data_IF_622794482259
#
_entry.id   IF_622794482259
#
_cell.length_a   1.000
_cell.length_b   1.000
_cell.length_c   1.000
_cell.angle_alpha   90.00
_cell.angle_beta   90.00
_cell.angle_gamma   90.00
#
_symmetry.space_group_name_H-M   'P 1'
#
loop_
_entity.id
_entity.type
_entity.pdbx_description
1 polymer ?
#
# COMPACT_ATOMS: atom_id res chain seq x y z
N UNK A 1 -8.76 5.76 -6.93
CA UNK A 1 -8.89 4.39 -6.37
C UNK A 1 -7.82 3.98 -6.97
N UNK A 2 -6.21 3.97 -6.09
CA UNK A 2 -5.00 3.66 -6.40
C UNK A 2 -5.14 2.61 -5.54
N UNK A 3 -5.02 1.60 -5.51
CA UNK A 3 -4.08 0.58 -4.71
C UNK A 3 -3.28 0.26 -5.66
N UNK A 4 -2.17 -0.50 -4.63
CA UNK A 4 -0.73 -0.81 -5.56
C UNK A 4 -1.20 -1.86 -7.08
N UNK A 5 -1.03 -0.85 -8.27
CA UNK A 5 -1.17 -1.23 -9.46
C UNK A 5 -0.36 -2.69 -10.12
N UNK A 6 -0.86 -3.81 -9.99
CA UNK A 6 -0.62 -4.96 -10.30
C UNK A 6 -0.62 -4.94 -11.75
N UNK A 7 0.29 -4.14 -13.06
CA UNK A 7 0.07 -4.31 -14.26
C UNK A 7 0.40 -6.08 -14.61
N UNK A 8 -0.89 -6.66 -15.08
CA UNK A 8 -0.35 -8.01 -16.17
C UNK A 8 -0.51 -7.88 -16.86
N UNK A 9 0.52 -8.19 -18.25
CA UNK A 9 -0.31 -8.07 -19.82
C UNK A 9 -0.14 -9.61 -19.76
N UNK A 10 -1.24 -9.87 -20.80
CA UNK A 10 -1.38 -11.34 -21.37
C UNK A 10 -1.78 -11.31 -22.82
N UNK A 11 -0.62 -12.29 -23.58
CA UNK A 11 -2.08 -12.42 -25.05
C UNK A 11 -2.95 -13.29 -24.91
N UNK A 12 -3.85 -13.32 -25.92
CA UNK A 12 -5.40 -14.09 -25.82
C UNK A 12 -4.78 -15.15 -26.14
N UNK A 13 -5.21 -16.79 -25.41
CA UNK A 13 -5.52 -17.74 -25.38
C UNK A 13 -5.74 -18.96 -26.41
N UNK A 14 -7.23 -18.05 -26.78
CA UNK A 14 -7.81 -18.65 -28.01
C UNK A 14 -8.97 -17.05 -29.02
N UNK A 15 -8.36 -17.21 -30.83
CA UNK A 15 -9.79 -16.60 -31.25
C UNK A 15 -10.37 -17.44 -31.96
N UNK A 16 -11.81 -17.03 -31.65
CA UNK A 16 -13.13 -18.11 -32.35
C UNK A 16 -13.78 -16.84 -32.92
N UNK A 17 -13.46 -17.03 -34.05
CA UNK A 17 -14.15 -15.63 -35.10
C UNK A 17 -14.08 -14.44 -34.68
N UNK A 18 -15.02 -13.56 -33.94
CA UNK A 18 -15.38 -12.23 -33.70
C UNK A 18 -14.67 -12.47 -31.99
N UNK A 19 -14.76 -13.13 -31.59
CA UNK A 19 -14.53 -13.48 -29.80
C UNK A 19 -12.81 -13.76 -29.65
N UNK A 20 -12.48 -12.98 -28.72
CA UNK A 20 -10.99 -12.95 -28.35
C UNK A 20 -10.77 -14.00 -26.62
N UNK A 21 -10.42 -14.55 -26.50
CA UNK A 21 -10.37 -15.20 -25.34
C UNK A 21 -9.07 -15.17 -24.83
N UNK A 22 -9.61 -15.43 -23.22
CA UNK A 22 -8.24 -15.56 -22.16
C UNK A 22 -8.72 -16.46 -21.04
N UNK A 23 -8.54 -17.65 -21.54
CA UNK A 23 -8.96 -18.93 -20.01
C UNK A 23 -7.45 -19.47 -19.72
N UNK A 24 -7.79 -19.63 -18.21
CA UNK A 24 -6.58 -20.38 -17.32
C UNK A 24 -5.53 -19.96 -17.37
N UNK A 25 -5.14 -18.61 -17.61
CA UNK A 25 -4.08 -17.94 -18.02
C UNK A 25 -3.62 -17.52 -16.59
N UNK A 26 -2.57 -18.08 -15.84
CA UNK A 26 -1.72 -18.18 -14.69
C UNK A 26 -1.26 -16.57 -14.38
N UNK A 27 -0.99 -15.81 -15.59
CA UNK A 27 -0.41 -14.67 -15.71
C UNK A 27 -1.80 -13.24 -14.91
N UNK A 28 -2.95 -13.95 -15.58
CA UNK A 28 -4.14 -12.81 -14.45
C UNK A 28 -4.83 -12.94 -13.37
N UNK A 29 -3.95 -13.94 -12.58
CA UNK A 29 -4.02 -14.29 -11.16
C UNK A 29 -3.33 -13.22 -10.21
N UNK A 30 -4.03 -12.71 -9.89
CA UNK A 30 -3.95 -11.16 -8.76
C UNK A 30 -4.06 -11.94 -7.52
N UNK A 31 -3.03 -11.78 -6.09
CA UNK A 31 -3.68 -11.93 -5.22
C UNK A 31 -4.29 -10.78 -4.58
N UNK A 32 -5.04 -11.03 -3.64
CA UNK A 32 -6.67 -10.02 -3.14
C UNK A 32 -5.83 -9.05 -1.75
N UNK A 33 -4.58 -9.42 -1.40
CA UNK A 33 -4.28 -8.76 -0.38
C UNK A 33 -5.42 -8.48 0.83
N UNK A 34 -5.20 -7.08 1.41
CA UNK A 34 -6.38 -7.09 2.61
C UNK A 34 -6.39 -5.60 2.67
N UNK A 35 -7.49 -5.10 3.27
CA UNK A 35 -7.46 -3.20 3.38
C UNK A 35 -6.32 -2.71 4.09
N UNK A 36 -6.69 -1.52 4.10
CA UNK A 36 -5.13 -1.00 4.16
C UNK A 36 -5.55 -0.71 5.84
N UNK A 37 -4.07 -0.54 6.67
CA UNK A 37 -4.58 -0.03 7.58
C UNK A 37 -4.54 1.77 7.99
N UNK A 38 -4.91 2.39 8.94
CA UNK A 38 -5.35 3.43 9.13
C UNK A 38 -4.80 4.12 10.37
N UNK A 39 -3.98 5.16 10.22
CA UNK A 39 -3.71 6.54 10.98
C UNK A 39 -4.04 7.75 11.00
N UNK A 40 -4.06 8.49 11.86
CA UNK A 40 -4.22 10.01 12.39
C UNK A 40 -3.48 10.82 12.82
N UNK A 41 -2.90 11.57 12.36
CA UNK A 41 -1.47 12.49 12.76
C UNK A 41 -1.88 13.84 12.43
N UNK A 42 -3.15 14.30 13.52
CA UNK A 42 -3.78 15.29 12.96
C UNK A 42 -3.75 17.03 13.41
N UNK A 43 -2.64 16.64 15.29
CA UNK A 43 -2.42 17.46 15.82
C UNK A 43 -1.08 17.01 16.44
N UNK A 44 -0.17 18.07 17.14
CA UNK A 44 1.03 18.03 17.46
C UNK A 44 0.97 17.81 19.26
N UNK A 45 -0.68 18.11 19.31
CA UNK A 45 -1.08 18.41 21.35
C UNK A 45 -1.36 17.15 21.58
N UNK A 46 -2.03 16.19 20.80
CA UNK A 46 -2.66 14.54 21.29
C UNK A 46 -3.03 14.09 19.40
N UNK A 47 -2.60 12.90 20.40
CA UNK A 47 -2.49 11.81 19.54
C UNK A 47 -4.17 10.99 18.49
N UNK A 48 -4.00 11.07 17.54
CA UNK A 48 -5.16 10.61 16.94
C UNK A 48 -5.75 9.32 16.62
N UNK A 49 -6.26 8.79 15.75
CA UNK A 49 -6.26 7.29 15.45
C UNK A 49 -4.63 6.69 15.50
N UNK A 50 -4.81 5.54 15.69
CA UNK A 50 -3.95 4.64 16.25
C UNK A 50 -2.72 5.42 16.70
N UNK A 51 -2.99 6.73 17.43
CA UNK A 51 -1.50 7.23 17.63
C UNK A 51 -1.27 6.93 19.11
N UNK A 52 -0.23 6.15 19.82
CA UNK A 52 0.06 6.39 20.87
C UNK A 52 0.75 7.83 21.81
N UNK A 53 1.60 8.54 21.15
CA UNK A 53 2.57 9.39 22.03
C UNK A 53 3.06 10.67 21.02
N UNK A 54 3.17 11.75 21.58
CA UNK A 54 3.92 12.75 20.54
C UNK A 54 5.02 13.28 21.60
N UNK A 55 6.01 13.66 21.00
CA UNK A 55 6.79 14.47 22.17
C UNK A 55 7.81 15.20 20.72
N UNK A 56 8.43 16.57 21.42
CA UNK A 56 8.58 16.90 20.71
C UNK A 56 10.66 16.59 20.91
N UNK A 57 11.29 16.65 20.32
CA UNK A 57 12.45 17.03 19.72
C UNK A 57 13.33 17.47 19.17
N UNK A 58 13.55 18.47 19.16
CA UNK A 58 14.05 19.55 18.27
C UNK A 58 15.05 18.74 16.47
N UNK A 59 14.55 19.30 15.79
CA UNK A 59 13.69 20.08 14.98
C UNK A 59 12.09 19.47 14.74
N UNK A 60 11.89 18.14 15.00
CA UNK A 60 10.39 18.01 14.73
C UNK A 60 9.40 17.48 15.95
N UNK A 61 8.47 17.18 15.88
CA UNK A 61 7.85 16.50 16.42
C UNK A 61 7.53 15.11 16.51
N UNK A 62 7.67 13.84 17.14
CA UNK A 62 8.05 12.48 16.86
C UNK A 62 6.36 12.20 17.39
N UNK A 63 5.98 11.37 16.50
CA UNK A 63 4.73 10.75 16.79
C UNK A 63 4.69 9.16 16.90
N UNK A 64 4.82 8.52 17.86
CA UNK A 64 4.54 7.08 18.23
C UNK A 64 3.23 6.40 17.89
N UNK A 65 3.46 5.38 17.09
CA UNK A 65 2.24 4.84 16.50
C UNK A 65 1.75 3.29 16.89
N UNK A 66 0.88 2.95 17.50
CA UNK A 66 0.71 1.88 18.28
C UNK A 66 1.21 0.74 17.76
N UNK A 67 1.97 0.07 18.75
CA UNK A 67 2.42 -1.34 17.45
C UNK A 67 1.25 -2.23 17.12
N UNK A 68 1.83 -2.44 15.43
CA UNK A 68 1.42 -3.41 14.97
C UNK A 68 1.81 -4.54 14.67
N UNK A 69 1.11 -5.71 14.34
CA UNK A 69 1.22 -7.36 14.00
C UNK A 69 0.78 -7.58 13.04
N UNK A 70 1.40 -8.62 12.07
CA UNK A 70 1.29 -9.43 11.17
C UNK A 70 -0.06 -9.51 11.01
N UNK A 71 -1.35 -9.65 10.19
CA UNK A 71 -2.70 -9.88 9.73
C UNK A 71 -2.92 -11.34 9.78
N UNK A 72 -3.55 -11.93 10.46
CA UNK A 72 -3.77 -13.80 10.19
C UNK A 72 -5.24 -13.65 9.93
N UNK A 73 -6.16 -12.98 9.92
CA UNK A 73 -7.54 -12.64 9.50
C UNK A 73 -7.60 -11.80 8.63
N UNK A 74 -8.96 -12.08 8.13
CA UNK A 74 -9.80 -10.54 7.13
C UNK A 74 -10.92 -10.20 8.41
N UNK A 75 -10.67 -8.72 8.44
CA UNK A 75 -11.61 -8.13 9.20
C UNK A 75 -11.99 -6.81 7.88
N UNK A 76 -13.02 -7.04 7.61
CA UNK A 76 -13.70 -5.61 6.84
C UNK A 76 -13.58 -4.29 7.71
N UNK A 77 -12.64 -3.50 7.02
CA UNK A 77 -12.43 -1.78 7.16
C UNK A 77 -12.36 -1.02 6.17
N UNK A 78 -13.38 -0.75 5.83
CA UNK A 78 -13.56 1.09 4.94
C UNK A 78 -12.04 1.61 4.69
N UNK A 79 -11.23 1.30 3.64
CA UNK A 79 -10.23 2.43 3.72
C UNK A 79 -10.24 3.40 2.65
N UNK A 80 -9.07 3.68 2.14
CA UNK A 80 -9.62 4.49 1.08
C UNK A 80 -8.50 4.15 0.14
N UNK A 81 -8.04 3.03 -0.13
CA UNK A 81 -6.84 2.54 -1.17
C UNK A 81 -5.94 2.78 -1.23
N UNK A 82 -5.06 3.04 0.16
CA UNK A 82 -3.88 3.71 0.15
C UNK A 82 -3.80 5.21 0.47
N UNK A 83 -4.68 5.91 0.12
CA UNK A 83 -4.42 7.15 -0.22
C UNK A 83 -4.16 8.01 1.14
N UNK A 84 -3.85 9.28 1.23
CA UNK A 84 -3.76 10.09 2.60
C UNK A 84 -4.35 11.67 1.86
N UNK A 85 -4.44 12.15 3.15
CA UNK A 85 -5.16 13.60 3.57
C UNK A 85 -4.54 14.73 4.24
N UNK A 86 -3.98 15.21 3.42
CA UNK A 86 -3.05 16.35 4.73
C UNK A 86 -4.46 16.99 5.75
N UNK A 87 -4.13 16.78 6.79
CA UNK A 87 -4.87 17.73 7.85
C UNK A 87 -4.45 18.19 9.03
N UNK A 88 -4.61 19.27 9.59
CA UNK A 88 -4.40 20.05 10.88
C UNK A 88 -5.79 20.23 11.82
N UNK A 89 -5.71 19.90 12.96
CA UNK A 89 -6.55 20.25 13.67
C UNK A 89 -6.28 22.20 14.44
N UNK A 90 -5.82 22.03 14.56
CA UNK A 90 -4.78 23.49 14.84
C UNK A 90 -5.32 24.96 13.91
N UNK A 91 -5.00 24.13 12.71
CA UNK A 91 -5.33 24.94 11.47
C UNK A 91 -6.49 25.49 10.39
N UNK A 92 -6.36 26.27 10.19
CA UNK A 92 -7.78 26.79 9.30
C UNK A 92 -7.42 26.16 7.42
N UNK A 93 -5.93 26.12 7.31
CA UNK A 93 -6.16 26.09 5.89
C UNK A 93 -4.79 24.82 6.10
N UNK A 94 -4.85 23.65 5.82
CA UNK A 94 -4.11 22.29 6.12
C UNK A 94 -2.60 22.02 5.43
N UNK A 95 -3.09 22.87 3.71
CA UNK A 95 -1.92 22.84 2.97
C UNK A 95 -0.55 23.22 3.11
N UNK A 96 -1.03 25.09 3.66
CA UNK A 96 -0.13 25.82 4.30
C UNK A 96 0.14 25.63 5.84
N UNK A 97 -0.46 25.10 6.69
CA UNK A 97 -0.77 25.16 8.18
C UNK A 97 -0.09 23.53 8.62
N UNK A 98 -0.61 22.40 8.26
CA UNK A 98 0.56 21.46 8.41
C UNK A 98 1.59 21.66 8.99
N UNK A 99 2.07 20.68 10.26
CA UNK A 99 3.07 20.78 10.27
C UNK A 99 4.15 19.33 9.71
N UNK A 100 5.02 19.10 9.89
CA UNK A 100 6.08 17.76 9.63
C UNK A 100 5.98 17.36 10.97
N UNK A 101 5.76 15.57 11.32
CA UNK A 101 6.78 15.38 12.07
C UNK A 101 7.06 13.67 11.89
N UNK A 102 7.88 13.42 12.74
CA UNK A 102 8.26 12.02 12.33
C UNK A 102 7.75 11.13 13.14
N UNK A 103 7.16 10.36 12.25
CA UNK A 103 6.01 9.13 12.25
C UNK A 103 6.79 8.16 12.83
N UNK A 104 6.93 7.32 13.73
CA UNK A 104 7.52 6.01 14.60
C UNK A 104 6.76 4.48 14.12
N UNK A 105 6.90 4.06 13.19
CA UNK A 105 6.46 2.72 12.67
C UNK A 105 6.61 2.07 13.47
N UNK A 106 5.97 0.46 14.15
CA UNK A 106 6.67 -0.33 14.35
C UNK A 106 5.81 -1.84 14.01
N UNK A 107 6.52 -3.03 13.24
CA UNK A 107 5.73 -4.21 13.54
C UNK A 107 6.35 -5.27 14.21
N UNK A 108 5.46 -5.86 15.45
CA UNK A 108 6.18 -6.97 16.04
C UNK A 108 6.57 -7.76 15.46
N UNK A 109 7.00 -8.58 14.69
CA UNK A 109 6.96 -10.30 13.88
C UNK A 109 8.70 -10.62 14.39
N UNK A 110 8.86 -11.81 14.41
CA UNK A 110 10.36 -12.36 14.37
C UNK A 110 11.59 -11.96 13.12
N UNK A 111 12.21 -11.82 13.26
CA UNK A 111 13.29 -11.11 12.51
C UNK A 111 13.98 -12.23 11.50
N UNK A 112 13.35 -11.86 10.32
CA UNK A 112 13.73 -12.45 8.74
C UNK A 112 14.89 -12.23 8.12
N UNK A 113 15.76 -12.90 7.87
CA UNK A 113 16.98 -12.43 6.92
C UNK A 113 16.94 -12.20 5.67
N UNK A 114 15.97 -13.33 5.13
CA UNK A 114 15.80 -13.01 3.79
C UNK A 114 14.20 -12.41 3.35
N UNK A 115 14.00 -11.47 3.93
CA UNK A 115 12.95 -10.40 3.52
C UNK A 115 13.35 -9.11 4.42
N UNK A 116 12.89 -8.03 3.50
CA UNK A 116 13.22 -6.81 3.58
C UNK A 116 11.82 -6.22 3.77
N UNK A 117 11.51 -5.91 4.81
CA UNK A 117 10.28 -4.79 5.28
C UNK A 117 10.40 -3.12 4.90
N UNK A 118 9.03 -2.72 4.75
CA UNK A 118 9.01 -1.74 4.41
C UNK A 118 7.39 -1.12 4.56
N UNK A 119 7.20 0.17 5.29
CA UNK A 119 6.41 0.52 5.14
C UNK A 119 6.02 1.71 4.11
N UNK A 120 4.73 1.07 3.63
CA UNK A 120 3.84 1.51 1.95
C UNK A 120 2.79 2.18 2.13
N UNK A 121 2.28 3.25 1.45
CA UNK A 121 1.14 3.63 1.40
C UNK A 121 1.14 4.79 0.05
N UNK A 122 0.26 5.39 -0.66
CA UNK A 122 0.48 6.38 -2.10
C UNK A 122 1.54 7.21 -1.39
N UNK A 123 1.80 7.79 -0.60
CA UNK A 123 2.83 8.90 -0.08
C UNK A 123 4.23 7.86 -0.54
N UNK A 124 4.66 7.25 -0.35
CA UNK A 124 5.67 6.19 -0.71
C UNK A 124 6.03 5.91 -2.27
N UNK A 125 4.74 5.90 -3.20
CA UNK A 125 4.35 5.31 -4.62
C UNK A 125 5.38 3.88 -4.56
N UNK A 126 5.09 2.96 -4.48
CA UNK A 126 5.57 1.54 -4.06
C UNK A 126 7.02 1.67 -4.41
N UNK A 127 7.94 2.96 -3.60
CA UNK A 127 9.36 3.16 -3.52
C UNK A 127 10.06 1.95 -2.22
N UNK A 128 10.80 0.73 -2.95
CA UNK A 128 11.42 0.37 -1.96
C UNK A 128 12.74 1.39 -1.44
N UNK A 129 12.49 2.02 -1.36
CA UNK A 129 13.87 3.24 -0.88
C UNK A 129 13.85 2.85 0.92
N UNK A 130 15.64 3.21 1.03
CA UNK A 130 15.69 2.97 2.96
C UNK A 130 15.25 4.34 3.42
N UNK A 131 14.57 5.14 3.08
CA UNK A 131 13.27 5.94 4.02
C UNK A 131 12.56 5.23 3.86
N UNK A 132 11.75 4.65 3.63
CA UNK A 132 10.75 3.41 4.27
C UNK A 132 10.70 2.16 4.30
N UNK A 133 12.06 1.78 4.58
CA UNK A 133 12.72 0.73 4.95
C UNK A 133 12.60 0.31 6.71
N UNK A 134 11.97 -0.86 7.46
CA UNK A 134 12.21 -0.84 8.32
C UNK A 134 13.38 -2.09 8.79
N UNK A 135 13.81 -1.65 10.23
CA UNK A 135 14.97 -2.30 10.79
C UNK A 135 14.66 -3.42 11.65
N UNK A 136 14.90 -4.29 12.26
CA UNK A 136 14.75 -4.90 13.11
C UNK A 136 15.91 -4.78 14.30
N UNK A 137 14.64 -4.07 15.65
CA UNK A 137 15.22 -4.09 16.71
C UNK A 137 15.08 -4.77 17.72
N UNK A 138 16.15 -5.62 17.91
CA UNK A 138 16.31 -6.14 19.49
C UNK A 138 15.14 -6.25 20.40
N UNK A 139 15.74 -4.96 21.22
CA UNK A 139 15.16 -4.49 22.32
C UNK A 139 13.56 -4.61 22.15
N UNK A 140 13.04 -3.95 21.26
CA UNK A 140 11.57 -3.89 21.07
C UNK A 140 11.07 -5.53 20.63
N UNK A 141 11.52 -6.26 19.97
CA UNK A 141 11.45 -7.22 19.14
C UNK A 141 10.49 -7.02 18.06
N UNK A 142 10.91 -5.38 17.07
CA UNK A 142 10.18 -5.56 16.03
C UNK A 142 10.61 -4.90 15.46
N UNK A 143 10.91 -4.73 14.09
CA UNK A 143 10.58 -3.80 12.85
C UNK A 143 10.27 -2.37 13.31
N UNK A 144 11.32 -1.59 13.19
CA UNK A 144 10.61 -0.24 12.90
C UNK A 144 11.37 0.97 11.67
N UNK A 145 10.19 1.91 11.62
CA UNK A 145 10.89 2.51 10.50
C UNK A 145 10.35 4.34 11.32
N UNK A 146 10.86 5.52 11.18
CA UNK A 146 11.50 6.57 11.29
C UNK A 146 10.73 7.34 10.18
N UNK A 147 9.70 7.88 9.30
CA UNK A 147 9.26 8.58 8.50
C UNK A 147 8.75 9.61 8.85
N UNK A 148 9.52 10.96 7.87
CA UNK A 148 8.54 12.16 8.11
C UNK A 148 7.45 12.22 7.44
N UNK A 149 6.06 12.75 7.80
CA UNK A 149 5.18 12.67 7.42
C UNK A 149 4.66 14.24 7.44
N UNK A 150 3.75 14.79 6.62
CA UNK A 150 3.04 15.77 7.25
C UNK A 150 1.87 15.35 7.86
N UNK A 151 1.58 16.74 8.88
CA UNK A 151 0.18 16.10 9.16
C UNK A 151 -1.30 15.69 8.23
N UNK A 152 -2.03 14.64 8.57
CA UNK A 152 -2.58 14.42 8.32
C UNK A 152 -3.87 12.97 8.57
N UNK A 153 -4.48 12.06 7.65
CA UNK A 153 -4.75 11.07 7.73
C UNK A 153 -4.00 9.98 6.76
N UNK A 154 -3.58 8.88 7.33
CA UNK A 154 -2.73 8.01 6.07
C UNK A 154 -3.71 6.58 6.14
N UNK A 155 -3.64 6.04 4.84
CA UNK A 155 -3.87 4.23 5.12
C UNK A 155 -2.48 3.42 4.71
N UNK A 156 -1.77 3.33 5.14
CA UNK A 156 -0.74 2.16 5.31
C UNK A 156 -0.60 1.02 5.22
N UNK A 157 0.09 0.15 4.72
CA UNK A 157 0.46 -1.51 4.83
C UNK A 157 1.60 -1.73 5.23
N UNK A 158 2.20 -2.99 5.41
CA UNK A 158 3.40 -3.64 5.41
C UNK A 158 4.03 -4.25 4.17
N UNK A 159 4.90 -3.57 3.41
CA UNK A 159 5.34 -4.98 2.46
C UNK A 159 6.23 -5.44 2.69
N UNK A 160 6.82 -6.41 1.78
CA UNK A 160 7.99 -7.49 2.31
C UNK A 160 8.34 -7.43 0.97
N UNK A 161 9.52 -7.64 0.42
CA UNK A 161 10.68 -7.87 -0.98
C UNK A 161 11.52 -8.77 -0.15
N UNK A 162 12.19 -9.70 -1.08
CA UNK A 162 13.00 -10.78 -1.35
C UNK A 162 13.99 -10.55 -1.44
N UNK A 163 15.43 -11.40 -1.47
CA UNK A 163 16.62 -11.00 -2.55
C UNK A 163 16.27 -11.55 -4.01
N UNK A 164 15.35 -12.36 -4.18
CA UNK A 164 15.02 -12.65 -5.72
C UNK A 164 14.04 -11.68 -6.44
N UNK A 165 13.16 -11.23 -5.29
CA UNK A 165 12.27 -10.23 -6.28
C UNK A 165 12.09 -8.87 -5.26
N UNK A 166 13.56 -8.21 -5.42
CA UNK A 166 13.65 -6.63 -4.95
C UNK A 166 12.70 -5.39 -5.04
N UNK A 167 12.40 -5.55 -6.15
CA UNK A 167 11.35 -4.72 -6.76
C UNK A 167 10.04 -4.87 -6.58
N UNK A 168 9.69 -6.30 -6.17
CA UNK A 168 8.25 -6.53 -5.88
C UNK A 168 7.58 -6.61 -4.18
N UNK A 169 7.01 -6.15 -3.54
CA UNK A 169 6.14 -5.82 -2.61
C UNK A 169 5.29 -7.04 -2.59
N UNK A 170 5.18 -7.30 -1.26
CA UNK A 170 4.42 -8.70 -1.45
C UNK A 170 3.71 -8.55 0.78
N UNK A 171 2.50 -8.66 0.20
CA UNK A 171 1.50 -8.26 1.67
C UNK A 171 1.25 -9.68 2.56
N UNK A 172 1.66 -11.02 2.13
CA UNK A 172 0.97 -12.00 2.18
C UNK A 172 1.32 -12.68 3.71
N UNK A 173 2.84 -12.44 4.05
CA UNK A 173 3.10 -12.58 5.38
C UNK A 173 3.29 -11.55 6.56
N UNK A 174 2.62 -10.21 6.26
CA UNK A 174 2.34 -8.99 6.81
C UNK A 174 0.92 -8.45 7.25
N UNK A 175 0.07 -8.34 5.66
CA UNK A 175 -1.29 -8.15 5.71
C UNK A 175 -2.08 -9.37 5.46
N UNK A 176 -1.64 -10.67 5.08
CA UNK A 176 -2.23 -11.63 4.70
C UNK A 176 -2.83 -11.72 3.10
N UNK A 177 -3.36 -12.39 2.79
CA UNK A 177 -4.14 -12.61 1.35
C UNK A 177 -5.76 -13.02 1.37
N UNK A 178 -6.49 -12.20 1.40
CA UNK A 178 -7.94 -12.31 1.35
C UNK A 178 -9.00 -12.30 0.62
N UNK A 179 -9.54 -13.24 0.43
CA UNK A 179 -10.72 -13.15 -1.02
C UNK A 179 -11.91 -12.36 -0.90
N UNK A 180 -11.87 -12.02 0.53
CA UNK A 180 -12.93 -11.19 0.51
C UNK A 180 -12.46 -9.62 1.06
N UNK A 181 -11.11 -9.02 0.63
CA UNK A 181 -10.47 -7.53 0.18
C UNK A 181 -11.32 -7.40 -0.76
N UNK A 182 -11.86 -5.60 -0.99
CA UNK A 182 -12.77 -5.13 -1.74
C UNK A 182 -11.67 -5.02 -3.06
N UNK A 183 -11.26 -5.12 -4.33
CA UNK A 183 -9.81 -5.10 -5.45
C UNK A 183 -11.09 -4.65 -6.40
N UNK A 184 -10.32 -3.88 -6.92
CA UNK A 184 -10.88 -2.84 -7.97
C UNK A 184 -9.64 -3.55 -9.48
N UNK A 185 -10.71 -4.31 -10.20
CA UNK A 185 -10.18 -4.41 -11.50
C UNK A 185 -10.25 -3.77 -12.74
N UNK A 186 -9.74 -3.31 -13.78
CA UNK A 186 -9.22 -2.62 -14.91
C UNK A 186 -8.65 -3.70 -15.93
N UNK A 187 -9.80 -3.87 -16.89
CA UNK A 187 -9.28 -4.20 -18.35
C UNK A 187 -9.08 -3.49 -19.40
N UNK A 188 -7.84 -3.45 -19.71
CA UNK A 188 -7.41 -2.40 -21.08
C UNK A 188 -6.72 -3.25 -22.09
N UNK A 189 -8.12 -3.14 -23.42
CA UNK A 189 -7.47 -4.50 -24.53
C UNK A 189 -6.73 -3.56 -25.24
N UNK A 190 -5.67 -3.56 -25.93
CA UNK A 190 -4.81 -3.09 -27.45
C UNK A 190 -4.77 -3.80 -28.36
N UNK A 191 -4.86 -2.96 -29.51
CA UNK A 191 -5.04 -3.88 -30.51
C UNK A 191 -3.31 -2.97 -31.23
N UNK A 192 -2.62 -3.98 -32.20
CA UNK A 192 -1.92 -3.08 -32.80
C UNK A 192 -2.31 -3.86 -34.60
N UNK A 193 -2.81 -2.96 -35.43
CA UNK A 193 -3.47 -3.53 -36.78
C UNK A 193 -2.25 -3.92 -37.54
N UNK A 194 -2.10 -4.92 -38.27
CA UNK A 194 -1.01 -5.13 -39.38
C UNK A 194 -0.36 -4.25 -39.81
N UNK A 195 0.82 -4.23 -39.79
CA UNK A 195 1.46 -3.21 -40.65
C UNK A 195 1.65 -2.15 -39.63
N UNK A 196 0.95 -2.07 -38.99
CA UNK A 196 1.26 -0.68 -37.33
C UNK A 196 2.28 -0.69 -36.80
N UNK A 197 2.57 0.58 -36.61
CA UNK A 197 3.99 0.77 -35.76
C UNK A 197 3.08 0.81 -34.28
N UNK A 198 1.99 1.28 -33.86
CA UNK A 198 1.80 1.54 -32.86
C UNK A 198 0.76 0.12 -32.01
N UNK A 199 0.50 0.56 -30.61
CA UNK A 199 -0.66 -0.26 -30.46
C UNK A 199 -2.25 1.18 -29.98
N UNK A 200 -2.90 0.56 -30.49
CA UNK A 200 -3.88 1.49 -29.88
C UNK A 200 -4.98 0.79 -28.96
N UNK A 201 -5.61 1.39 -28.02
CA UNK A 201 -6.33 1.47 -27.02
C UNK A 201 -7.31 1.11 -27.23
N UNK A 202 -8.70 -0.33 -27.35
CA UNK A 202 -9.94 -0.26 -28.19
C UNK A 202 -10.68 -0.92 -27.31
N UNK A 203 -10.30 -1.29 -26.09
CA UNK A 203 -11.45 -1.23 -25.18
C UNK A 203 -11.27 -1.28 -23.12
N UNK A 204 -11.87 -0.28 -23.07
CA UNK A 204 -11.88 0.02 -21.43
C UNK A 204 -12.89 -1.07 -20.44
N UNK A 205 -12.95 -1.96 -19.62
CA UNK A 205 -13.56 -2.28 -18.81
C UNK A 205 -13.30 -2.55 -17.41
N UNK A 206 -14.33 -2.14 -16.33
CA UNK A 206 -13.94 -2.62 -14.94
C UNK A 206 -14.92 -2.98 -14.49
N UNK A 207 -14.39 -4.65 -14.29
CA UNK A 207 -15.93 -5.90 -14.19
C UNK A 207 -16.27 -5.42 -13.06
N UNK A 208 -17.20 -5.27 -12.63
CA UNK A 208 -17.75 -5.19 -10.69
C UNK A 208 -17.78 -6.80 -10.60
N UNK A 209 -17.34 -7.24 -9.58
CA UNK A 209 -17.52 -8.44 -9.19
C UNK A 209 -19.14 -7.73 -8.29
N UNK A 210 -20.08 -9.26 -8.31
CA UNK A 210 -20.87 -9.38 -7.60
C UNK A 210 -21.46 -10.66 -7.11
N UNK A 211 -20.89 -10.55 -5.64
CA UNK A 211 -21.58 -12.23 -4.99
C UNK A 211 -22.41 -12.28 -5.16
#
# INVERSE_FOLDING_TARGET
RQRQMCIRDSSPTAVNGNTIIWEHTKQLLFKAGNEYRKMEIVSTRYPGMHGDNIRWFDPYYHYTLLQDTPRKNYLYDEDQNGLYLTRCAEGGNADTEADYVIAHFSLSTLPDMDKNFYVNGRWSYDNFSSEYKMTYNHDSEAYEADILLKLGYYNYQYLYTTHTEPHIGHTQYTEGNFYQTENEYEILVYHCPTGGRYWQLVGVVTPIYKE
#
